data_IF_306266802167
#
_entry.id   IF_306266802167
#
_cell.length_a   1.000
_cell.length_b   1.000
_cell.length_c   1.000
_cell.angle_alpha   90.00
_cell.angle_beta   90.00
_cell.angle_gamma   90.00
#
_symmetry.space_group_name_H-M   'P 1'
#
loop_
_entity.id
_entity.type
_entity.pdbx_description
1 polymer ?
#
# COMPACT_ATOMS: atom_id res chain seq x y z
N UNK A 1 -4.33 6.68 -23.90
CA UNK A 1 -3.49 5.58 -24.47
C UNK A 1 -2.06 5.67 -23.28
N UNK A 2 -0.83 6.60 -22.81
CA UNK A 2 -0.18 6.60 -22.05
C UNK A 2 -0.39 6.16 -20.41
N UNK A 3 -1.84 7.28 -20.48
CA UNK A 3 -2.14 6.77 -19.05
C UNK A 3 -2.82 5.59 -18.43
N UNK A 4 -3.51 5.42 -19.73
CA UNK A 4 -4.91 4.30 -19.23
C UNK A 4 -3.64 2.78 -19.49
N UNK A 5 -2.03 2.96 -20.22
CA UNK A 5 -1.12 1.79 -19.76
C UNK A 5 -0.87 1.75 -18.09
N UNK A 6 -0.47 3.01 -17.96
CA UNK A 6 0.34 3.23 -16.36
C UNK A 6 -0.89 2.65 -15.40
N UNK A 7 -2.18 3.01 -15.78
CA UNK A 7 -2.97 2.76 -14.32
C UNK A 7 -3.47 1.37 -14.84
N UNK A 8 -3.22 0.29 -16.18
CA UNK A 8 -3.29 -1.20 -16.09
C UNK A 8 -2.24 -1.64 -15.40
N UNK A 9 -1.16 -0.83 -14.95
CA UNK A 9 0.42 -1.39 -14.46
C UNK A 9 0.00 -1.44 -13.14
N UNK A 10 -0.36 -0.76 -12.54
CA UNK A 10 -0.54 -0.26 -11.14
C UNK A 10 -2.13 -1.29 -10.86
N UNK A 11 -2.95 -1.49 -11.43
CA UNK A 11 -4.07 -2.52 -11.39
C UNK A 11 -3.38 -3.97 -11.63
N UNK A 12 -2.69 -4.02 -11.91
CA UNK A 12 -2.00 -5.83 -12.10
C UNK A 12 -1.46 -5.82 -10.90
N UNK A 13 -0.58 -4.91 -10.50
CA UNK A 13 0.50 -5.19 -9.34
C UNK A 13 -0.41 -5.23 -8.28
N UNK A 14 -1.46 -4.76 -7.97
CA UNK A 14 -2.36 -4.95 -7.02
C UNK A 14 -3.11 -6.01 -6.64
N UNK A 15 -3.24 -6.17 -7.80
CA UNK A 15 -3.96 -7.86 -7.76
C UNK A 15 -2.86 -8.94 -7.31
N UNK A 16 -1.16 -8.88 -7.42
CA UNK A 16 -0.85 -9.51 -7.12
C UNK A 16 -0.57 -9.32 -5.80
N UNK A 17 -0.19 -8.39 -5.18
CA UNK A 17 -0.54 -8.00 -3.55
C UNK A 17 -1.32 -8.81 -2.82
N UNK A 18 -2.82 -8.42 -3.78
CA UNK A 18 -3.78 -8.85 -2.93
C UNK A 18 -3.73 -10.70 -2.68
N UNK A 19 -3.36 -11.14 -3.78
CA UNK A 19 -3.09 -12.55 -3.93
C UNK A 19 -1.82 -13.15 -2.93
N UNK A 20 -1.11 -12.06 -2.71
CA UNK A 20 -0.01 -12.21 -1.55
C UNK A 20 -0.48 -12.20 -0.31
N UNK A 21 -1.71 -11.81 -0.07
CA UNK A 21 -1.71 -11.52 1.65
C UNK A 21 -2.93 -13.15 1.78
N UNK A 22 -3.77 -13.36 0.89
CA UNK A 22 -4.69 -14.50 0.70
C UNK A 22 -4.92 -14.89 -0.33
N UNK A 23 -5.33 -16.59 -0.74
CA UNK A 23 -5.77 -17.00 -1.89
C UNK A 23 -7.68 -16.00 -2.34
N UNK A 24 -7.49 -15.85 -3.28
CA UNK A 24 -9.02 -15.23 -3.26
C UNK A 24 -9.51 -15.98 -4.69
N UNK A 25 -11.12 -16.09 -5.04
CA UNK A 25 -11.74 -16.48 -6.19
C UNK A 25 -11.87 -14.40 -7.01
N UNK A 26 -11.98 -14.48 -8.37
CA UNK A 26 -12.36 -13.55 -9.13
C UNK A 26 -13.14 -12.30 -8.50
N UNK A 27 -14.53 -12.72 -8.12
CA UNK A 27 -15.30 -11.42 -7.52
C UNK A 27 -14.39 -10.84 -6.18
N UNK A 28 -13.71 -11.82 -5.53
CA UNK A 28 -13.19 -11.24 -4.32
C UNK A 28 -12.01 -10.64 -4.60
N UNK A 29 -11.30 -10.56 -5.40
CA UNK A 29 -9.93 -9.56 -6.43
C UNK A 29 -10.86 -8.59 -6.67
N UNK A 30 -11.98 -8.26 -7.09
CA UNK A 30 -12.76 -7.08 -8.12
C UNK A 30 -12.65 -6.62 -6.38
N UNK A 31 -13.41 -7.02 -5.58
CA UNK A 31 -13.88 -6.35 -4.79
C UNK A 31 -12.87 -5.64 -3.99
N UNK A 32 -11.90 -6.50 -3.28
CA UNK A 32 -10.87 -5.83 -2.80
C UNK A 32 -9.77 -4.80 -3.46
N UNK A 33 -9.78 -4.48 -4.62
CA UNK A 33 -9.37 -3.77 -5.12
C UNK A 33 -10.26 -2.72 -5.22
N UNK A 34 -11.64 -3.09 -5.35
CA UNK A 34 -12.62 -1.64 -5.20
C UNK A 34 -12.43 -0.81 -4.37
N UNK A 35 -12.90 -1.84 -3.09
CA UNK A 35 -12.67 -0.98 -1.39
C UNK A 35 -10.93 -0.31 -1.12
N UNK A 36 -10.11 -1.05 -1.55
CA UNK A 36 -8.73 -0.43 -1.29
C UNK A 36 -8.60 0.63 -2.57
N UNK A 37 -8.53 0.89 -3.65
CA UNK A 37 -7.69 1.49 -4.43
C UNK A 37 -8.72 2.28 -5.27
N UNK A 38 -10.28 2.44 -5.02
CA UNK A 38 -11.27 3.08 -5.21
C UNK A 38 -11.25 3.06 -6.57
N UNK A 39 -11.03 1.94 -7.40
CA UNK A 39 -11.15 1.71 -9.05
C UNK A 39 -11.97 0.00 -9.10
N UNK A 40 -12.66 0.31 -9.56
CA UNK A 40 -13.30 -1.07 -10.18
C UNK A 40 -12.34 -1.58 -11.35
N UNK A 41 -12.21 -3.15 -11.44
CA UNK A 41 -12.15 -4.05 -12.11
C UNK A 41 -12.57 -4.88 -12.71
N UNK A 42 -12.93 -4.17 -14.14
CA UNK A 42 -13.50 -5.00 -15.07
C UNK A 42 -12.97 -6.51 -15.28
N UNK A 43 -14.16 -7.53 -15.32
CA UNK A 43 -13.68 -8.93 -15.38
C UNK A 43 -12.67 -8.75 -17.13
N UNK A 44 -13.34 -8.51 -17.64
CA UNK A 44 -12.56 -8.11 -18.84
C UNK A 44 -11.10 -8.57 -18.77
N UNK A 45 -10.66 -7.30 -18.14
CA UNK A 45 -8.97 -7.14 -17.92
C UNK A 45 -8.91 -8.40 -16.67
N UNK A 46 -9.32 -8.50 -15.95
CA UNK A 46 -9.14 -9.42 -14.49
C UNK A 46 -8.65 -10.68 -14.79
N UNK A 47 -9.92 -11.51 -15.30
CA UNK A 47 -9.59 -12.80 -15.95
C UNK A 47 -8.58 -13.32 -16.75
N UNK A 48 -8.21 -12.43 -18.25
CA UNK A 48 -6.89 -12.13 -18.98
C UNK A 48 -5.36 -12.44 -18.17
N UNK A 49 -6.06 -11.44 -17.75
CA UNK A 49 -4.51 -11.30 -16.72
C UNK A 49 -4.22 -12.69 -15.40
N UNK A 50 -5.25 -12.93 -14.64
CA UNK A 50 -5.10 -14.51 -14.16
C UNK A 50 -4.94 -15.68 -15.05
N UNK A 51 -5.08 -15.70 -16.33
CA UNK A 51 -4.75 -16.59 -17.07
C UNK A 51 -3.55 -16.43 -17.40
N UNK A 52 -2.95 -15.46 -17.65
CA UNK A 52 -1.50 -15.02 -18.62
C UNK A 52 -0.99 -15.57 -16.85
N UNK A 53 -0.84 -14.98 -15.53
CA UNK A 53 -0.50 -15.31 -14.78
C UNK A 53 -0.36 -16.77 -14.33
N UNK A 54 -1.69 -17.65 -14.77
CA UNK A 54 -1.21 -18.82 -14.35
C UNK A 54 -0.49 -19.50 -15.42
N UNK A 55 -0.50 -19.43 -16.78
CA UNK A 55 0.12 -19.83 -17.98
C UNK A 55 1.52 -19.41 -17.89
N UNK A 56 1.97 -18.30 -16.91
CA UNK A 56 3.98 -18.39 -16.81
C UNK A 56 4.05 -18.91 -15.04
N UNK A 57 2.88 -19.75 -14.03
CA UNK A 57 3.00 -20.74 -13.17
C UNK A 57 3.13 -19.25 -12.14
N UNK A 58 2.97 -18.11 -11.99
CA UNK A 58 2.70 -17.50 -10.92
C UNK A 58 1.50 -17.48 -10.29
N UNK A 59 0.51 -18.42 -10.48
CA UNK A 59 -0.46 -18.58 -9.59
C UNK A 59 -0.96 -19.73 -10.08
N UNK A 60 -1.46 -20.77 -9.46
CA UNK A 60 -2.32 -22.01 -8.97
C UNK A 60 -3.97 -21.27 -9.15
N UNK A 61 -4.49 -22.08 -9.21
CA UNK A 61 -6.26 -22.20 -9.15
C UNK A 61 -6.27 -23.52 -8.48
N UNK A 62 -7.49 -23.42 -7.65
CA UNK A 62 -8.76 -24.71 -7.50
C UNK A 62 -9.70 -24.18 -7.32
N UNK A 63 -11.18 -25.13 -7.55
CA UNK A 63 -12.31 -24.96 -7.73
C UNK A 63 -12.74 -25.10 -6.00
N UNK A 64 -13.01 -24.83 -5.09
CA UNK A 64 -13.39 -24.58 -3.68
C UNK A 64 -14.80 -24.56 -3.66
N UNK A 65 -15.65 -25.37 -2.59
CA UNK A 65 -17.25 -25.17 -2.75
C UNK A 65 -16.93 -23.84 -1.64
N UNK A 66 -17.64 -23.12 -2.23
CA UNK A 66 -18.10 -20.92 -1.79
C UNK A 66 -19.24 -20.99 -2.16
N UNK A 67 -20.30 -20.90 -1.04
CA UNK A 67 -21.91 -20.84 -1.27
C UNK A 67 -22.54 -21.92 -2.42
N UNK A 68 -23.00 -21.42 -2.87
CA UNK A 68 -23.73 -22.58 -3.14
C UNK A 68 -23.33 -23.25 -5.09
N UNK A 69 -22.42 -22.63 -5.24
CA UNK A 69 -21.62 -22.94 -6.70
C UNK A 69 -19.86 -23.08 -6.32
N UNK A 70 -19.12 -24.24 -6.68
CA UNK A 70 -18.26 -24.07 -7.02
C UNK A 70 -17.22 -22.89 -7.41
N UNK A 71 -16.59 -22.34 -6.64
CA UNK A 71 -16.00 -20.79 -7.36
C UNK A 71 -14.46 -21.30 -7.30
N UNK A 72 -13.62 -20.92 -8.68
CA UNK A 72 -12.09 -20.57 -8.71
C UNK A 72 -11.20 -19.74 -7.90
N UNK A 73 -10.75 -20.13 -6.98
CA UNK A 73 -9.78 -19.48 -6.33
C UNK A 73 -8.61 -19.57 -6.65
N UNK A 74 -8.02 -18.90 -7.02
CA UNK A 74 -6.56 -17.91 -7.26
C UNK A 74 -5.41 -18.26 -6.23
N UNK A 75 -4.46 -18.34 -5.90
CA UNK A 75 -3.30 -18.24 -5.14
C UNK A 75 -2.27 -18.24 -5.69
N UNK A 76 -1.00 -17.19 -5.32
CA UNK A 76 0.29 -16.92 -5.79
C UNK A 76 0.92 -18.41 -5.50
N UNK A 77 1.55 -18.74 -6.37
CA UNK A 77 2.74 -20.23 -6.31
C UNK A 77 3.83 -19.16 -5.56
N UNK A 78 4.88 -20.16 -5.21
CA UNK A 78 6.40 -19.87 -4.84
C UNK A 78 6.79 -18.67 -5.26
N UNK A 79 6.96 -18.70 -6.38
CA UNK A 79 7.83 -17.68 -7.51
C UNK A 79 6.59 -16.77 -7.51
N UNK A 80 5.51 -16.89 -7.66
CA UNK A 80 4.43 -15.60 -7.89
C UNK A 80 4.80 -14.59 -6.27
N UNK A 81 4.93 -15.47 -5.19
CA UNK A 81 5.12 -14.07 -3.90
C UNK A 81 7.03 -14.14 -4.10
N UNK A 82 7.69 -14.38 -4.77
CA UNK A 82 8.78 -13.98 -4.93
C UNK A 82 8.65 -12.67 -6.24
N UNK A 83 7.94 -12.65 -7.17
CA UNK A 83 7.44 -11.29 -7.83
C UNK A 83 6.51 -10.52 -6.92
N UNK A 84 5.52 -10.64 -6.29
CA UNK A 84 4.77 -9.94 -5.46
C UNK A 84 6.30 -9.06 -4.65
N UNK A 85 6.75 -9.66 -4.13
CA UNK A 85 7.82 -9.13 -2.79
C UNK A 85 8.77 -8.01 -3.69
N UNK A 86 9.10 -8.51 -5.06
CA UNK A 86 9.79 -7.28 -6.04
C UNK A 86 9.25 -5.71 -6.24
N UNK A 87 7.82 -6.12 -6.28
CA UNK A 87 6.70 -5.45 -6.82
C UNK A 87 6.78 -4.73 -5.61
N UNK A 88 6.35 -4.85 -4.16
CA UNK A 88 6.51 -4.35 -3.30
C UNK A 88 7.52 -3.49 -2.78
N UNK A 89 8.80 -3.90 -3.46
CA UNK A 89 10.31 -2.94 -2.77
C UNK A 89 10.20 -1.71 -3.79
N UNK A 90 9.67 -2.22 -5.37
CA UNK A 90 9.17 -1.13 -6.11
C UNK A 90 8.42 0.25 -5.77
N UNK A 91 7.42 -0.53 -5.74
CA UNK A 91 6.46 0.29 -5.23
C UNK A 91 6.91 1.20 -3.49
N UNK A 92 7.37 0.91 -2.71
CA UNK A 92 7.84 1.13 -1.67
C UNK A 92 9.14 2.59 -1.73
N UNK A 93 10.06 1.47 -2.37
CA UNK A 93 11.15 2.58 -3.23
C UNK A 93 10.26 3.85 -3.95
N UNK A 94 9.33 3.79 -4.68
CA UNK A 94 8.76 5.39 -5.35
C UNK A 94 7.61 5.93 -4.49
N UNK A 95 7.02 5.11 -3.44
CA UNK A 95 6.64 5.82 -2.39
C UNK A 95 7.58 6.45 -1.99
N UNK A 96 8.68 6.58 -1.07
CA UNK A 96 9.97 6.96 -0.29
C UNK A 96 10.58 7.56 -1.14
N UNK A 97 10.59 7.72 -2.41
CA UNK A 97 11.20 8.97 -3.23
C UNK A 97 9.98 9.64 -3.39
N UNK A 98 8.92 10.19 -3.42
CA UNK A 98 7.97 10.97 -3.46
C UNK A 98 7.32 11.35 -2.18
N UNK A 99 7.65 10.91 -1.23
CA UNK A 99 7.30 11.23 -0.05
C UNK A 99 8.12 11.96 1.13
N UNK A 100 9.26 11.39 0.68
CA UNK A 100 10.46 11.71 2.08
C UNK A 100 11.19 13.45 1.73
N UNK A 101 10.67 13.42 0.63
CA UNK A 101 10.85 14.91 0.50
C UNK A 101 10.32 16.50 1.07
N UNK A 102 8.96 15.58 1.43
CA UNK A 102 7.81 16.27 1.92
C UNK A 102 8.08 15.99 3.56
N UNK A 103 8.72 15.54 4.03
CA UNK A 103 8.73 14.78 5.33
C UNK A 103 8.61 16.16 6.40
N UNK A 104 7.68 16.22 7.46
CA UNK A 104 8.07 17.06 8.40
C UNK A 104 9.07 16.11 9.34
N UNK A 105 9.82 17.55 9.97
CA UNK A 105 10.70 16.17 11.20
C UNK A 105 10.71 17.04 12.52
N UNK A 106 10.17 16.10 13.69
CA UNK A 106 9.80 16.11 14.83
C UNK A 106 10.88 17.67 15.71
N UNK A 107 10.18 18.69 15.94
CA UNK A 107 11.43 19.27 16.55
C UNK A 107 12.51 19.18 17.82
N UNK A 108 11.62 18.22 18.42
CA UNK A 108 12.57 17.64 19.43
C UNK A 108 13.12 16.03 19.43
N UNK A 109 12.44 15.28 18.72
CA UNK A 109 13.22 13.67 18.53
C UNK A 109 13.84 13.65 16.97
N UNK A 110 13.66 14.74 16.21
CA UNK A 110 14.03 14.39 15.18
C UNK A 110 13.86 13.60 14.04
N UNK A 111 12.34 12.41 14.26
CA UNK A 111 11.88 11.54 13.73
C UNK A 111 11.13 12.29 12.07
N UNK A 112 11.03 11.36 10.98
CA UNK A 112 10.65 11.96 10.32
C UNK A 112 8.59 11.38 10.55
N UNK A 113 8.01 12.76 10.05
CA UNK A 113 6.81 12.66 10.07
C UNK A 113 5.89 11.98 8.66
N UNK A 114 5.57 11.44 8.66
CA UNK A 114 4.61 11.03 7.28
C UNK A 114 3.13 11.79 7.31
N UNK A 115 2.35 11.83 8.21
CA UNK A 115 0.88 12.13 8.26
C UNK A 115 0.68 13.01 9.33
N UNK A 116 0.03 13.80 9.97
CA UNK A 116 0.01 13.99 11.44
C UNK A 116 0.58 15.21 11.59
N UNK A 117 1.18 14.56 13.26
CA UNK A 117 2.12 15.00 13.80
C UNK A 117 1.41 16.02 14.60
N UNK A 118 1.55 16.40 15.84
CA UNK A 118 1.23 17.25 16.94
C UNK A 118 1.90 18.69 16.85
N UNK A 119 0.95 19.75 16.59
CA UNK A 119 0.92 20.99 16.46
C UNK A 119 1.46 21.97 17.21
N UNK A 120 2.18 22.54 18.06
CA UNK A 120 2.09 23.55 18.51
C UNK A 120 2.51 24.81 18.67
N UNK A 121 2.24 26.18 19.01
CA UNK A 121 2.66 27.43 18.89
C UNK A 121 4.18 27.14 20.04
N UNK A 122 4.77 27.67 20.12
CA UNK A 122 6.50 27.98 20.61
C UNK A 122 6.79 29.09 20.02
N UNK A 123 6.18 30.31 21.33
CA UNK A 123 6.89 31.53 20.98
C UNK A 123 5.82 32.13 19.87
N UNK A 124 6.02 32.41 18.83
CA UNK A 124 6.00 33.42 17.66
C UNK A 124 5.65 32.20 16.49
N UNK A 125 6.15 31.14 17.01
CA UNK A 125 6.29 30.07 15.81
C UNK A 125 5.36 28.89 15.74
N UNK A 126 4.55 28.43 14.90
CA UNK A 126 4.20 27.24 14.85
C UNK A 126 5.15 25.91 14.77
N UNK A 127 5.45 25.28 15.49
CA UNK A 127 6.64 24.17 15.06
C UNK A 127 5.68 22.64 15.14
N UNK A 128 6.11 21.40 14.74
CA UNK A 128 5.40 20.55 14.84
C UNK A 128 6.64 19.47 15.38
N UNK A 129 5.53 18.65 15.65
CA UNK A 129 6.19 17.11 16.70
C UNK A 129 5.45 16.02 16.32
N UNK A 130 6.57 15.02 16.50
CA UNK A 130 5.71 13.60 16.25
C UNK A 130 4.58 13.42 17.33
N UNK A 131 4.85 14.05 18.47
CA UNK A 131 3.76 13.38 19.44
C UNK A 131 3.32 14.70 20.55
N UNK A 132 2.71 14.79 21.65
CA UNK A 132 2.06 15.85 22.40
C UNK A 132 3.68 15.98 23.71
N UNK A 133 3.99 14.32 23.73
CA UNK A 133 4.97 14.43 24.85
C UNK A 133 6.56 14.97 24.23
N UNK A 134 6.87 15.15 23.13
CA UNK A 134 7.78 15.65 22.45
C UNK A 134 7.85 17.07 22.23
N UNK A 135 6.46 17.77 22.48
CA UNK A 135 6.10 19.23 22.31
C UNK A 135 6.33 19.56 23.89
N UNK A 136 6.19 18.93 24.76
CA UNK A 136 6.55 19.31 26.36
C UNK A 136 7.70 18.72 26.63
N UNK A 137 8.66 18.03 25.65
CA UNK A 137 9.79 17.61 26.72
C UNK A 137 10.44 18.74 25.95
N UNK A 138 10.45 19.02 24.87
CA UNK A 138 11.24 20.65 24.03
C UNK A 138 10.96 21.62 25.28
N UNK A 139 9.38 21.75 25.24
CA UNK A 139 9.37 22.92 26.17
C UNK A 139 10.21 23.24 27.46
N UNK A 140 9.93 22.23 27.76
CA UNK A 140 10.82 21.99 29.75
C UNK A 140 11.88 22.50 29.05
N UNK A 141 12.83 21.71 27.96
CA UNK A 141 14.52 21.69 27.76
C UNK A 141 14.52 23.43 27.51
N UNK A 142 13.66 24.24 26.71
CA UNK A 142 13.61 25.43 26.80
C UNK A 142 13.67 26.39 27.93
N UNK A 143 12.47 26.12 29.01
CA UNK A 143 12.48 26.69 30.06
C UNK A 143 13.74 26.35 31.38
N UNK A 144 14.48 25.09 30.92
CA UNK A 144 15.69 25.11 32.02
C UNK A 144 17.00 25.47 31.88
N UNK A 145 16.55 25.93 29.97
CA UNK A 145 17.78 26.79 29.27
C UNK A 145 18.21 28.87 29.46
N UNK A 146 16.75 28.65 30.17
CA UNK A 146 16.48 30.38 30.65
C UNK A 146 17.45 30.55 31.83
#
# INVERSE_FOLDING_TARGET
MLSEDFALDMMRSSIILLLSEKPLHGYGIMKEVEDRIDKPVNPSLLYPFLKKLEKNGLVKSTRKPVGQKPKKVYELTATGKELATRIYKRIASMVSMAIEPNLNICFHCGCKIYEGGYKEVIGDKERIFCCVHCAQAYKNELSSAT
#
